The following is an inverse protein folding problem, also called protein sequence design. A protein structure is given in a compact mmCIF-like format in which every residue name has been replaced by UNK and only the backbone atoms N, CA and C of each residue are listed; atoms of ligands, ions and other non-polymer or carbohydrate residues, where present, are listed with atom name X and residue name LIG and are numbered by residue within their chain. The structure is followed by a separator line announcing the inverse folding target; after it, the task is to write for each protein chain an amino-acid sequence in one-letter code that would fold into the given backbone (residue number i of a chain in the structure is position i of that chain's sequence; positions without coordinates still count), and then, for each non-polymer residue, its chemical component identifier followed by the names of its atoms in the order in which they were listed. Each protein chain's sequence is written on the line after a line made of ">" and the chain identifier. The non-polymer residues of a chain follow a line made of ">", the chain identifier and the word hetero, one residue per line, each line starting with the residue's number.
data_IF_099363413529
#
_entry.id   IF_099363413529
#
_cell.length_a   1.000
_cell.length_b   1.000
_cell.length_c   1.000
_cell.angle_alpha   90.00
_cell.angle_beta   90.00
_cell.angle_gamma   90.00
#
_symmetry.space_group_name_H-M   'P 1'
#
loop_
_entity.id
_entity.type
_entity.pdbx_description
1 polymer ?
#
# COMPACT_ATOMS: atom_id res chain seq x y z
N UNK A 1 20.52 68.20 26.97
CA UNK A 1 19.84 68.30 25.24
C UNK A 1 21.16 67.46 24.07
N UNK A 2 21.04 66.35 23.99
CA UNK A 2 21.23 65.91 22.52
C UNK A 2 22.59 64.86 23.09
N UNK A 3 23.06 64.01 23.12
CA UNK A 3 23.56 62.92 22.18
C UNK A 3 24.93 62.34 22.72
N UNK A 4 24.64 61.20 23.79
CA UNK A 4 26.03 60.23 23.92
C UNK A 4 26.56 59.46 22.88
N UNK A 5 28.26 59.02 22.82
CA UNK A 5 28.58 58.29 21.86
C UNK A 5 29.11 58.01 23.23
N UNK A 6 29.15 56.42 23.01
CA UNK A 6 31.07 55.88 22.36
C UNK A 6 30.47 54.65 21.92
N UNK A 7 32.26 54.52 21.34
CA UNK A 7 33.08 53.67 20.65
C UNK A 7 33.09 52.39 20.79
N UNK A 8 34.05 51.54 20.67
CA UNK A 8 34.51 50.83 18.97
C UNK A 8 34.36 49.49 18.91
N UNK A 9 34.97 48.55 17.89
CA UNK A 9 35.38 47.36 17.42
C UNK A 9 34.71 46.29 17.52
N UNK A 10 34.54 45.17 16.28
CA UNK A 10 36.26 45.13 15.59
C UNK A 10 35.26 44.33 14.48
N UNK A 11 35.45 43.59 12.73
CA UNK A 11 36.63 43.80 12.54
C UNK A 11 36.15 41.76 11.98
N UNK A 12 36.48 41.78 10.23
CA UNK A 12 36.39 40.49 10.16
C UNK A 12 35.01 40.12 9.06
N UNK A 13 35.05 40.51 7.91
CA UNK A 13 34.40 39.97 6.35
C UNK A 13 34.69 39.90 5.35
N UNK A 14 35.99 38.90 5.47
CA UNK A 14 36.33 38.31 4.23
C UNK A 14 35.59 38.93 2.86
N UNK A 15 36.35 39.53 1.66
CA UNK A 15 35.78 39.37 0.45
C UNK A 15 35.34 37.56 -0.44
N UNK A 16 34.36 37.47 -0.66
CA UNK A 16 33.80 36.84 -1.34
C UNK A 16 33.33 37.45 -2.38
N UNK A 17 34.53 36.99 -4.21
CA UNK A 17 34.24 37.10 -5.20
C UNK A 17 33.24 36.46 -5.74
N UNK A 18 32.71 37.15 -6.83
CA UNK A 18 31.76 36.02 -7.19
C UNK A 18 32.02 34.62 -7.77
N UNK A 19 30.73 33.76 -7.84
CA UNK A 19 31.32 32.16 -8.43
C UNK A 19 31.86 32.30 -9.72
N UNK A 20 32.54 31.85 -10.35
CA UNK A 20 32.51 31.37 -11.54
C UNK A 20 31.89 31.01 -12.65
N UNK A 21 31.34 31.09 -13.99
CA UNK A 21 29.85 30.67 -14.36
C UNK A 21 30.23 28.83 -14.68
N UNK A 22 29.44 28.25 -14.56
CA UNK A 22 28.66 26.69 -14.39
C UNK A 22 29.07 26.60 -15.81
N UNK A 23 30.32 25.79 -15.72
CA UNK A 23 30.26 25.39 -17.17
C UNK A 23 29.42 23.67 -17.73
N UNK A 24 28.60 24.50 -18.63
CA UNK A 24 27.58 23.28 -18.97
C UNK A 24 28.02 22.39 -20.08
N UNK A 25 28.10 21.04 -19.08
CA UNK A 25 28.25 19.72 -19.61
C UNK A 25 27.19 19.19 -20.57
N UNK A 26 27.72 18.76 -21.84
CA UNK A 26 26.96 19.05 -22.94
C UNK A 26 26.05 17.94 -23.10
N UNK A 27 24.71 18.31 -22.95
CA UNK A 27 23.71 17.27 -23.18
C UNK A 27 24.02 16.55 -24.42
N UNK A 28 24.18 15.35 -24.94
CA UNK A 28 24.36 14.39 -25.86
C UNK A 28 23.06 14.62 -26.39
N UNK A 29 22.80 14.62 -27.97
CA UNK A 29 21.40 14.90 -29.18
C UNK A 29 21.11 13.39 -29.07
N UNK A 30 20.92 12.72 -28.59
CA UNK A 30 20.47 11.32 -29.88
C UNK A 30 19.56 10.80 -28.43
N UNK A 31 18.28 10.74 -27.93
CA UNK A 31 17.78 9.52 -27.74
C UNK A 31 16.51 9.55 -28.53
N UNK A 32 16.23 8.77 -29.81
CA UNK A 32 14.72 9.03 -30.12
C UNK A 32 14.09 8.55 -29.39
N UNK A 33 12.47 9.80 -29.23
CA UNK A 33 11.64 9.53 -28.07
C UNK A 33 10.74 8.17 -28.05
N UNK A 34 11.72 6.93 -27.57
CA UNK A 34 10.87 5.40 -27.25
C UNK A 34 9.77 6.26 -26.42
N UNK A 35 8.63 6.41 -27.39
CA UNK A 35 7.02 6.38 -26.67
C UNK A 35 7.19 5.11 -25.99
N UNK A 36 6.82 5.32 -25.10
CA UNK A 36 6.22 4.21 -23.93
C UNK A 36 5.27 2.60 -24.90
N UNK A 37 5.65 1.91 -25.59
CA UNK A 37 4.38 0.92 -25.97
C UNK A 37 3.77 0.72 -24.87
N UNK A 38 2.67 1.17 -24.14
CA UNK A 38 1.67 0.65 -23.38
C UNK A 38 1.83 -0.63 -23.66
N UNK A 39 2.43 -1.82 -23.13
CA UNK A 39 2.36 -3.01 -22.75
C UNK A 39 0.92 -3.00 -22.14
N UNK A 40 -0.19 -2.78 -23.10
CA UNK A 40 -1.45 -3.25 -22.52
C UNK A 40 -1.70 -4.47 -21.57
N UNK A 41 -1.69 -4.56 -20.32
CA UNK A 41 -1.92 -5.68 -20.10
C UNK A 41 -2.82 -6.23 -20.09
N UNK A 42 -3.23 -7.50 -21.28
CA UNK A 42 -4.67 -7.84 -21.50
C UNK A 42 -5.22 -7.61 -20.11
N UNK A 43 -6.58 -7.45 -20.52
CA UNK A 43 -7.56 -7.83 -19.62
C UNK A 43 -7.68 -9.11 -18.56
N UNK A 44 -7.44 -9.44 -17.88
CA UNK A 44 -7.79 -10.33 -17.00
C UNK A 44 -8.90 -11.14 -17.82
N UNK A 45 -8.98 -12.47 -18.47
CA UNK A 45 -9.42 -13.23 -18.73
C UNK A 45 -10.60 -13.99 -17.80
N UNK A 46 -12.07 -13.76 -18.35
CA UNK A 46 -13.13 -13.78 -17.50
C UNK A 46 -13.26 -15.61 -17.24
N UNK A 47 -12.81 -16.15 -18.71
CA UNK A 47 -13.14 -17.81 -17.90
C UNK A 47 -11.87 -18.29 -17.62
N UNK A 48 -10.67 -17.57 -17.10
CA UNK A 48 -9.85 -18.41 -16.72
C UNK A 48 -9.81 -18.70 -15.54
N UNK A 49 -9.82 -19.83 -15.30
CA UNK A 49 -10.02 -20.65 -14.03
C UNK A 49 -8.98 -20.03 -13.11
N UNK A 50 -9.81 -19.71 -12.32
CA UNK A 50 -8.83 -19.02 -10.82
C UNK A 50 -7.73 -19.88 -10.56
N UNK A 51 -6.27 -19.45 -10.64
CA UNK A 51 -5.02 -20.16 -10.21
C UNK A 51 -5.58 -20.57 -8.86
N UNK A 52 -4.67 -22.09 -8.63
CA UNK A 52 -5.11 -22.96 -7.54
C UNK A 52 -4.23 -22.37 -6.66
N UNK A 53 -5.40 -22.54 -5.43
CA UNK A 53 -5.07 -22.11 -3.78
C UNK A 53 -3.90 -22.34 -3.36
N UNK A 54 -2.74 -21.70 -2.94
CA UNK A 54 -1.90 -22.08 -2.20
C UNK A 54 -2.16 -22.18 -0.82
N UNK A 55 -1.83 -23.72 -0.46
CA UNK A 55 -1.93 -24.59 1.02
C UNK A 55 -0.93 -23.31 2.25
N UNK A 56 -1.49 -23.14 2.94
CA UNK A 56 -0.85 -22.58 4.31
C UNK A 56 -0.63 -23.53 5.56
N UNK A 57 0.62 -23.57 5.60
CA UNK A 57 0.64 -23.92 7.01
C UNK A 57 0.35 -23.59 8.07
N UNK A 58 0.47 -24.54 9.58
CA UNK A 58 -0.26 -23.98 10.44
C UNK A 58 0.88 -22.33 11.31
N UNK A 59 2.12 -22.33 10.61
CA UNK A 59 3.04 -21.29 11.11
C UNK A 59 2.72 -19.87 10.69
N UNK A 60 2.53 -20.03 9.14
CA UNK A 60 1.88 -18.98 8.66
C UNK A 60 0.23 -18.78 8.66
N UNK A 61 -0.61 -19.33 8.73
CA UNK A 61 -1.82 -19.27 9.84
C UNK A 61 -2.24 -18.47 10.46
N UNK A 62 -1.09 -19.14 11.89
CA UNK A 62 -0.87 -18.50 12.79
C UNK A 62 -0.70 -16.82 13.10
N UNK A 63 0.58 -16.50 12.16
CA UNK A 63 0.93 -15.39 11.81
C UNK A 63 0.35 -14.48 11.00
N UNK A 64 -0.12 -15.23 10.23
CA UNK A 64 -1.71 -14.39 9.50
C UNK A 64 -2.68 -13.85 10.73
N UNK A 65 -3.24 -14.87 11.44
CA UNK A 65 -4.34 -14.87 12.36
C UNK A 65 -3.82 -13.56 13.25
N UNK A 66 -2.73 -13.55 13.61
CA UNK A 66 -1.87 -12.24 14.55
C UNK A 66 -2.05 -10.78 13.92
N UNK A 67 -2.17 -9.31 14.84
CA UNK A 67 -2.38 -8.63 13.97
C UNK A 67 -1.31 -7.59 13.70
N UNK A 68 -1.64 -7.70 12.42
CA UNK A 68 -0.27 -6.79 11.67
C UNK A 68 -1.21 -6.04 10.36
N UNK A 69 -0.47 -4.85 9.99
CA UNK A 69 -1.18 -4.65 8.98
C UNK A 69 -0.56 -4.89 7.90
N UNK A 70 -1.63 -5.00 6.33
CA UNK A 70 -1.43 -5.56 5.26
C UNK A 70 -0.57 -4.13 4.16
N UNK A 71 0.26 -4.55 3.42
CA UNK A 71 0.51 -3.33 2.56
C UNK A 71 0.12 -4.26 1.14
N UNK A 72 -1.16 -3.90 0.21
CA UNK A 72 -1.55 -4.35 -0.93
C UNK A 72 -0.97 -3.37 -2.17
N UNK A 73 -0.72 -4.54 -2.75
CA UNK A 73 -0.13 -4.18 -4.32
C UNK A 73 -0.85 -4.12 -5.32
N UNK A 74 -1.46 -3.36 -6.20
CA UNK A 74 -2.13 -3.21 -6.84
C UNK A 74 -1.38 -2.55 -8.46
N UNK A 75 -1.75 -2.81 -9.50
CA UNK A 75 -1.68 -2.67 -10.40
C UNK A 75 -2.43 -1.54 -11.33
N UNK A 76 -2.18 0.06 -11.79
CA UNK A 76 -3.18 0.62 -12.55
C UNK A 76 -3.49 0.45 -13.80
N UNK A 77 -4.24 1.60 -14.62
CA UNK A 77 -4.84 1.02 -15.76
C UNK A 77 -3.95 1.30 -17.09
N UNK A 78 -2.96 1.84 -16.98
CA UNK A 78 -1.72 1.94 -17.62
C UNK A 78 -0.30 0.73 -17.02
N UNK A 79 -0.88 -0.37 -16.32
CA UNK A 79 0.41 -0.84 -15.29
C UNK A 79 1.22 -0.39 -14.58
N UNK A 80 0.66 0.70 -13.82
CA UNK A 80 1.69 1.88 -12.96
C UNK A 80 1.52 1.06 -11.54
N UNK A 81 2.35 0.30 -10.63
CA UNK A 81 2.10 -0.04 -9.58
C UNK A 81 1.81 1.30 -8.49
N UNK A 82 0.91 0.27 -7.36
CA UNK A 82 -0.06 1.13 -6.61
C UNK A 82 0.07 0.32 -4.87
N UNK A 83 0.30 0.90 -4.07
CA UNK A 83 0.33 0.55 -2.73
C UNK A 83 -0.12 1.22 -2.10
N UNK A 84 -0.87 0.88 -0.68
CA UNK A 84 -1.71 1.05 0.24
C UNK A 84 -1.77 0.39 1.53
N UNK A 85 -1.89 0.77 2.16
CA UNK A 85 -1.67 -0.17 3.78
C UNK A 85 -3.08 -0.44 4.28
N UNK A 86 -2.90 -1.40 4.48
CA UNK A 86 -4.84 -1.01 5.28
C UNK A 86 -4.97 -2.11 6.69
N UNK A 87 -6.06 -2.89 6.84
CA UNK A 87 -6.07 -3.88 8.22
C UNK A 87 -7.00 -5.10 6.97
N UNK A 88 -6.13 -6.55 7.52
CA UNK A 88 -6.94 -7.54 7.17
C UNK A 88 -7.13 -8.45 7.91
N UNK A 89 -7.69 -9.45 7.69
CA UNK A 89 -8.29 -10.99 8.38
C UNK A 89 -8.22 -11.96 7.72
N UNK A 90 -7.61 -13.27 8.40
CA UNK A 90 -7.37 -14.45 7.88
C UNK A 90 -9.20 -15.11 7.80
N UNK A 91 -9.72 -15.67 6.92
CA UNK A 91 -10.98 -16.20 6.94
C UNK A 91 -10.62 -17.50 7.42
N UNK A 92 -12.32 -18.41 7.68
CA UNK A 92 -11.42 -19.59 8.30
C UNK A 92 -11.01 -20.78 6.98
N UNK A 93 -11.32 -20.18 5.55
CA UNK A 93 -11.65 -20.68 4.06
C UNK A 93 -9.89 -20.47 3.67
N UNK A 94 -8.98 -19.95 4.42
CA UNK A 94 -7.89 -19.29 4.09
C UNK A 94 -7.50 -18.04 2.75
N UNK A 95 -8.94 -17.37 2.63
CA UNK A 95 -8.93 -15.77 1.73
C UNK A 95 -8.83 -14.97 3.05
N UNK A 96 -7.88 -14.18 2.37
CA UNK A 96 -7.81 -12.96 3.11
C UNK A 96 -8.96 -11.82 2.72
N UNK A 97 -9.74 -11.66 4.11
CA UNK A 97 -10.70 -10.37 3.90
C UNK A 97 -9.94 -9.13 4.06
N UNK A 98 -10.32 -8.06 2.82
CA UNK A 98 -10.00 -6.98 2.77
C UNK A 98 -11.17 -5.54 2.55
N UNK A 99 -11.35 -5.32 2.90
CA UNK A 99 -12.06 -3.68 3.08
C UNK A 99 -11.98 -2.22 2.81
N UNK A 100 -12.05 -1.55 2.34
CA UNK A 100 -12.16 -0.13 1.77
C UNK A 100 -13.37 0.92 2.02
N UNK A 101 -12.64 1.74 1.98
CA UNK A 101 -13.87 3.27 1.28
C UNK A 101 -13.67 3.02 0.27
N UNK A 102 -15.29 3.19 -0.24
CA UNK A 102 -15.01 3.13 -2.24
C UNK A 102 -15.27 4.63 -2.52
N UNK A 103 -15.03 5.44 -3.89
CA UNK A 103 -13.96 4.91 -4.44
C UNK A 103 -12.16 5.07 -4.13
N UNK A 104 -12.23 4.46 -3.15
CA UNK A 104 -10.11 4.64 -3.23
C UNK A 104 -9.58 3.73 -4.34
N UNK A 105 -8.40 3.85 -4.88
CA UNK A 105 -6.99 4.17 -5.55
C UNK A 105 -7.58 2.61 -5.38
N UNK A 106 -6.82 1.43 -5.00
CA UNK A 106 -6.71 0.01 -4.66
C UNK A 106 -7.99 -0.65 -4.98
N UNK A 107 -9.13 -0.35 -4.84
CA UNK A 107 -10.45 -0.89 -4.49
C UNK A 107 -10.83 -0.64 -5.89
N UNK A 108 -10.31 0.25 -6.96
CA UNK A 108 -10.79 0.70 -7.82
C UNK A 108 -10.15 -0.38 -9.00
N UNK A 109 -8.67 -0.41 -8.71
CA UNK A 109 -7.75 -0.97 -9.19
C UNK A 109 -8.23 -2.62 -9.18
N UNK A 110 -8.62 -2.98 -8.28
CA UNK A 110 -9.44 -4.64 -8.08
C UNK A 110 -10.19 -4.76 -8.54
N UNK A 111 -11.06 -3.89 -8.45
CA UNK A 111 -12.67 -4.13 -9.74
C UNK A 111 -11.75 -4.12 -10.52
N UNK A 112 -10.70 -4.12 -11.64
CA UNK A 112 -10.57 -3.94 -13.13
C UNK A 112 -9.66 -5.20 -13.15
N UNK A 113 -8.73 -5.20 -12.23
CA UNK A 113 -7.58 -6.38 -12.31
C UNK A 113 -7.36 -6.49 -10.88
N UNK A 114 -8.02 -8.10 -10.17
CA UNK A 114 -8.69 -9.04 -9.25
C UNK A 114 -6.99 -9.02 -8.20
N UNK A 115 -6.02 -9.10 -9.47
CA UNK A 115 -4.84 -9.46 -9.25
C UNK A 115 -3.95 -8.64 -7.95
N UNK A 116 -3.29 -9.18 -7.26
CA UNK A 116 -2.84 -8.55 -6.12
C UNK A 116 -1.25 -9.02 -5.43
N UNK A 117 -0.74 -8.30 -4.95
CA UNK A 117 0.40 -8.78 -3.96
C UNK A 117 -0.35 -8.26 -2.42
N UNK A 118 0.54 -9.14 -1.82
CA UNK A 118 -0.07 -8.36 -0.12
C UNK A 118 1.14 -8.80 0.46
N UNK A 119 1.90 -7.69 1.30
CA UNK A 119 3.30 -7.94 1.92
C UNK A 119 2.87 -7.64 3.91
N UNK A 120 2.62 -8.45 4.37
CA UNK A 120 1.96 -8.28 6.39
C UNK A 120 3.61 -8.48 6.73
N UNK A 121 4.11 -7.94 7.41
CA UNK A 121 5.18 -7.59 8.40
C UNK A 121 5.47 -7.74 9.99
N UNK A 122 5.52 -8.16 10.46
CA UNK A 122 6.14 -8.57 11.92
C UNK A 122 6.33 -6.57 12.42
N UNK A 123 5.98 -5.88 12.95
CA UNK A 123 6.26 -4.37 13.39
C UNK A 123 7.63 -4.40 14.09
N UNK A 124 7.33 -5.28 14.87
CA UNK A 124 8.79 -5.50 16.40
C UNK A 124 9.74 -6.20 15.23
N UNK A 125 9.59 -7.01 14.29
CA UNK A 125 11.04 -7.76 13.39
C UNK A 125 10.56 -7.84 11.87
N UNK A 126 10.76 -6.33 11.54
CA UNK A 126 10.39 -6.41 9.90
C UNK A 126 10.72 -7.45 8.69
N UNK A 127 11.95 -7.67 9.18
CA UNK A 127 12.56 -9.39 8.50
C UNK A 127 12.07 -10.15 8.95
N UNK A 128 10.88 -10.97 9.74
CA UNK A 128 10.23 -11.22 9.64
C UNK A 128 8.82 -11.18 9.12
N UNK A 129 8.00 -11.45 7.94
CA UNK A 129 7.17 -11.20 7.05
C UNK A 129 6.72 -12.79 6.40
N UNK A 130 5.57 -12.38 5.77
CA UNK A 130 4.70 -12.85 4.74
C UNK A 130 4.45 -12.11 3.31
N UNK A 131 4.71 -12.81 2.49
CA UNK A 131 4.52 -12.30 1.35
C UNK A 131 3.19 -13.07 0.44
N UNK A 132 2.27 -12.48 -0.18
CA UNK A 132 1.09 -13.06 -0.85
C UNK A 132 0.82 -12.73 -1.97
N UNK A 133 0.83 -13.73 -2.88
CA UNK A 133 0.13 -13.42 -4.41
C UNK A 133 -1.79 -13.78 -4.40
N UNK A 134 -2.12 -13.28 -4.54
CA UNK A 134 -3.72 -13.20 -4.41
C UNK A 134 -4.36 -12.91 -5.70
N UNK A 135 -5.57 -13.05 -5.73
CA UNK A 135 -6.74 -13.06 -6.42
C UNK A 135 -7.85 -12.44 -6.30
N UNK A 136 -8.58 -11.48 -6.50
CA UNK A 136 -10.29 -11.32 -5.66
C UNK A 136 -10.80 -12.37 -6.38
N UNK A 137 -11.48 -13.26 -5.39
CA UNK A 137 -12.51 -14.34 -5.84
C UNK A 137 -13.62 -13.65 -5.44
N UNK A 138 -14.54 -12.88 -4.74
CA UNK A 138 -15.29 -12.43 -4.09
C UNK A 138 -15.72 -10.73 -3.69
N UNK A 139 -16.29 -10.49 -4.25
CA UNK A 139 -16.27 -8.67 -4.37
C UNK A 139 -17.49 -8.63 -3.48
N UNK A 140 -17.85 -7.70 -2.74
CA UNK A 140 -18.92 -7.51 -1.82
C UNK A 140 -19.28 -6.06 -1.80
N UNK A 141 -20.45 -5.80 -2.72
CA UNK A 141 -21.09 -4.47 -2.51
C UNK A 141 -22.10 -4.55 -2.04
N UNK A 142 -22.74 -5.20 -1.05
CA UNK A 142 -23.47 -5.30 -0.28
C UNK A 142 -23.21 -4.21 1.03
N UNK A 143 -23.69 -3.34 1.21
CA UNK A 143 -23.21 -2.06 2.09
C UNK A 143 -23.52 -2.46 3.28
N UNK A 144 -24.80 -3.30 3.69
CA UNK A 144 -24.66 -3.75 5.20
C UNK A 144 -23.68 -4.79 5.57
N UNK A 145 -23.05 -5.85 4.99
CA UNK A 145 -22.44 -6.48 4.99
C UNK A 145 -20.55 -5.58 5.08
N UNK A 146 -20.59 -5.13 4.07
CA UNK A 146 -18.91 -4.78 3.85
C UNK A 146 -18.86 -3.27 5.22
N UNK A 147 -20.15 -3.09 5.57
CA UNK A 147 -19.80 -2.25 6.97
C UNK A 147 -19.57 -3.02 8.10
N UNK A 148 -20.35 -3.92 8.24
CA UNK A 148 -19.98 -4.92 9.26
C UNK A 148 -18.86 -5.50 9.24
N UNK A 149 -17.95 -6.11 7.66
CA UNK A 149 -16.73 -6.75 7.80
C UNK A 149 -15.92 -5.42 8.49
N UNK A 150 -16.03 -3.80 8.19
CA UNK A 150 -14.99 -3.14 8.64
C UNK A 150 -14.99 -2.91 10.42
N UNK A 151 -16.61 -3.04 10.97
CA UNK A 151 -15.93 -2.95 12.15
C UNK A 151 -16.08 -3.94 13.21
N UNK A 152 -15.57 -5.27 12.19
CA UNK A 152 -15.43 -6.19 12.89
C UNK A 152 -14.11 -6.15 12.75
N UNK A 153 -13.46 -5.62 11.52
CA UNK A 153 -11.55 -5.31 11.60
C UNK A 153 -11.49 -3.92 12.86
N UNK A 154 -12.23 -3.31 13.25
CA UNK A 154 -12.18 -2.04 13.88
C UNK A 154 -11.71 -3.06 15.15
N UNK A 155 -13.17 -3.77 15.30
CA UNK A 155 -12.99 -4.52 16.85
C UNK A 155 -11.49 -5.78 16.67
N UNK A 156 -11.11 -5.90 16.11
CA UNK A 156 -9.95 -7.19 16.29
C UNK A 156 -8.53 -5.55 16.33
N UNK A 157 -8.30 -4.84 15.24
CA UNK A 157 -7.90 -4.10 15.74
C UNK A 157 -7.44 -2.88 16.81
N UNK A 158 -8.37 -2.76 17.86
CA UNK A 158 -8.62 -1.65 18.93
C UNK A 158 -8.87 -0.82 18.75
N UNK A 159 -9.57 -0.40 17.33
CA UNK A 159 -9.87 1.02 17.30
C UNK A 159 -11.67 1.07 17.27
N UNK A 160 -12.35 0.28 17.75
CA UNK A 160 -13.83 0.27 17.76
C UNK A 160 -14.37 1.05 18.43
N UNK A 161 -14.01 2.31 19.10
CA UNK A 161 -14.91 3.53 19.79
C UNK A 161 -16.18 3.65 19.00
N UNK A 162 -16.83 4.58 19.87
CA UNK A 162 -18.17 5.28 18.86
C UNK A 162 -17.85 5.66 17.96
N UNK A 163 -17.03 6.63 17.98
CA UNK A 163 -17.00 7.37 16.72
C UNK A 163 -16.57 7.03 15.38
N UNK A 164 -15.54 5.88 15.64
CA UNK A 164 -14.82 4.92 14.99
C UNK A 164 -15.84 4.03 13.93
N UNK A 165 -16.67 3.53 14.45
CA UNK A 165 -17.85 2.74 14.42
C UNK A 165 -19.23 3.49 13.40
N UNK A 166 -19.47 4.61 14.24
CA UNK A 166 -20.34 4.96 13.36
C UNK A 166 -20.16 5.95 12.25
N UNK A 167 -18.73 6.59 12.18
CA UNK A 167 -17.88 6.99 10.83
C UNK A 167 -17.75 5.57 9.99
N UNK A 168 -17.37 4.47 9.83
CA UNK A 168 -17.28 3.48 9.22
C UNK A 168 -18.89 2.94 9.00
N UNK A 169 -19.70 2.79 9.87
CA UNK A 169 -21.22 2.51 9.44
C UNK A 169 -21.77 3.63 8.63
N UNK A 170 -21.57 5.19 8.39
CA UNK A 170 -21.66 6.03 7.06
C UNK A 170 -21.39 5.94 6.30
N UNK A 171 -20.15 5.63 6.10
CA UNK A 171 -19.15 5.32 4.76
C UNK A 171 -19.71 4.58 3.69
N UNK A 172 -19.93 4.75 2.22
CA UNK A 172 -19.28 3.66 1.33
C UNK A 172 -18.10 2.86 1.27
N UNK A 173 -18.99 1.58 1.43
CA UNK A 173 -17.83 0.22 1.87
C UNK A 173 -17.68 -0.40 0.99
N UNK A 174 -16.73 -1.38 0.51
CA UNK A 174 -16.83 -2.52 -0.63
C UNK A 174 -15.70 -3.35 0.61
N UNK A 175 -15.90 -4.59 0.22
CA UNK A 175 -15.05 -5.65 1.15
C UNK A 175 -14.60 -6.80 -0.30
N UNK A 176 -13.62 -7.27 -0.23
CA UNK A 176 -12.95 -7.94 -1.22
C UNK A 176 -12.81 -9.36 -0.17
N UNK A 177 -13.15 -10.84 -0.41
CA UNK A 177 -11.92 -12.15 -0.36
C UNK A 177 -11.08 -12.22 -1.43
N UNK A 178 -10.10 -11.81 -1.51
CA UNK A 178 -8.44 -12.81 -2.01
C UNK A 178 -8.96 -14.35 -1.62
N UNK A 179 -8.41 -15.10 -2.80
CA UNK A 179 -7.46 -16.28 -2.93
C UNK A 179 -6.44 -15.79 -2.60
N UNK A 180 -5.34 -16.44 -1.56
CA UNK A 180 -4.36 -16.97 -1.98
C UNK A 180 -3.68 -17.95 -3.07
N UNK A 181 -2.72 -17.12 -3.64
CA UNK A 181 -2.36 -18.41 -4.85
C UNK A 181 -0.98 -18.48 -4.82
N UNK A 182 -0.12 -17.92 -3.93
CA UNK A 182 1.49 -17.85 -3.80
C UNK A 182 1.49 -17.88 -2.56
N UNK A 183 2.66 -18.54 -1.73
CA UNK A 183 3.08 -17.68 0.04
C UNK A 183 4.55 -17.68 -0.06
N UNK A 184 5.15 -16.35 0.26
CA UNK A 184 6.42 -16.04 0.37
C UNK A 184 7.18 -15.76 2.20
N UNK A 185 7.38 -17.05 2.16
CA UNK A 185 7.40 -17.00 3.49
C UNK A 185 8.93 -16.95 4.27
N UNK A 186 9.01 -15.66 5.09
CA UNK A 186 9.84 -15.23 5.84
C UNK A 186 10.11 -15.13 7.18
N UNK A 187 9.20 -16.36 7.91
CA UNK A 187 9.11 -16.19 9.06
C UNK A 187 10.39 -16.90 10.13
N UNK A 188 11.75 -16.88 9.44
CA UNK A 188 12.79 -17.50 9.95
C UNK A 188 12.67 -18.83 9.87
N UNK A 189 13.79 -19.50 10.58
CA UNK A 189 14.04 -20.83 10.71
C UNK A 189 13.79 -20.56 12.43
N UNK A 190 12.83 -21.47 13.29
CA UNK A 190 13.08 -21.89 14.11
C UNK A 190 14.43 -22.38 15.14
#
# INVERSE_FOLDING_TARGET
>A
MTSTEPDPAGEDAGRRGDPPPARLIGLSPYHPEMQPQRLRTPAPDPDRLLPPEAHLSARIRAFLEDVHAVTIGTTGPDGEPHQAVAWYRLEPDDRILLNSRWPRRWPTDLSRDGRCSLAILDEANPMRWVGLAGVVETRIDDLETARDDICALAVRYADDGPETIARFRSQPRVSFRVRITAVHDHLGDE
#
